data_IF_314480356316
#
_entry.id   IF_314480356316
#
_cell.length_a   1.000
_cell.length_b   1.000
_cell.length_c   1.000
_cell.angle_alpha   90.00
_cell.angle_beta   90.00
_cell.angle_gamma   90.00
#
_symmetry.space_group_name_H-M   'P 1'
#
loop_
_entity.id
_entity.type
_entity.pdbx_description
1 polymer ?
#
# COMPACT_ATOMS: atom_id res chain seq x y z
N UNK A 1 23.75 46.67 33.40
CA UNK A 1 22.83 46.13 31.93
C UNK A 1 21.64 45.17 32.25
N UNK A 2 20.63 45.49 32.07
CA UNK A 2 19.52 44.74 32.75
C UNK A 2 18.86 44.38 31.65
N UNK A 3 18.23 43.30 31.52
CA UNK A 3 17.79 42.30 30.38
C UNK A 3 16.37 42.36 30.06
N UNK A 4 16.50 43.01 29.07
CA UNK A 4 14.97 43.42 28.56
C UNK A 4 14.16 42.21 28.36
N UNK A 5 12.95 41.76 29.31
CA UNK A 5 12.43 40.28 28.88
C UNK A 5 11.06 40.72 27.71
N UNK A 6 11.49 40.14 27.05
CA UNK A 6 10.13 39.66 25.99
C UNK A 6 9.51 38.83 26.64
N UNK A 7 8.09 39.96 27.65
CA UNK A 7 6.85 39.66 27.76
C UNK A 7 6.07 39.35 26.26
N UNK A 8 6.32 37.93 26.03
CA UNK A 8 5.64 37.29 24.66
C UNK A 8 4.17 36.85 25.76
N UNK A 9 3.06 37.98 25.37
CA UNK A 9 1.56 37.74 25.58
C UNK A 9 1.30 37.15 24.77
N UNK A 10 0.26 35.74 24.83
CA UNK A 10 -0.42 35.59 24.07
C UNK A 10 -1.65 36.37 23.57
N UNK A 11 -1.59 36.97 22.35
CA UNK A 11 -2.98 37.76 21.88
C UNK A 11 -3.95 36.54 21.97
N UNK A 12 -4.86 36.96 22.82
CA UNK A 12 -6.02 36.07 23.01
C UNK A 12 -6.82 35.84 21.43
N UNK A 13 -6.43 34.88 20.66
CA UNK A 13 -7.21 34.58 19.41
C UNK A 13 -8.62 34.44 19.66
N UNK A 14 -9.32 35.57 19.81
CA UNK A 14 -10.96 35.41 19.84
C UNK A 14 -10.96 34.28 18.82
N UNK A 15 -11.73 33.38 19.10
CA UNK A 15 -12.57 32.30 18.34
C UNK A 15 -13.48 33.27 17.26
N UNK A 16 -12.85 33.31 16.27
CA UNK A 16 -13.81 33.64 15.14
C UNK A 16 -14.65 32.62 14.41
N UNK A 17 -15.75 32.52 13.82
CA UNK A 17 -16.37 31.90 13.37
C UNK A 17 -15.05 31.25 12.01
N UNK A 18 -14.81 32.35 11.30
CA UNK A 18 -13.81 31.73 10.48
C UNK A 18 -12.76 30.54 10.70
N UNK A 19 -12.44 31.05 12.02
CA UNK A 19 -11.51 29.68 12.71
C UNK A 19 -11.71 28.21 13.20
N UNK A 20 -13.41 28.37 13.25
CA UNK A 20 -14.34 27.16 13.42
C UNK A 20 -14.63 26.59 12.16
N UNK A 21 -14.97 27.41 11.49
CA UNK A 21 -15.19 26.74 9.97
C UNK A 21 -13.95 26.12 9.31
N UNK A 22 -12.90 26.59 9.65
CA UNK A 22 -11.30 26.13 9.29
C UNK A 22 -11.18 24.68 9.84
N UNK A 23 -11.20 25.02 10.81
CA UNK A 23 -10.71 24.00 12.21
C UNK A 23 -11.97 22.34 11.19
N UNK A 24 -13.26 23.25 10.84
CA UNK A 24 -13.84 22.01 10.40
C UNK A 24 -13.61 21.68 9.49
N UNK A 25 -13.54 22.44 8.34
CA UNK A 25 -12.87 21.81 7.34
C UNK A 25 -11.87 20.96 6.99
N UNK A 26 -11.13 21.24 8.19
CA UNK A 26 -9.47 20.22 8.05
C UNK A 26 -9.91 19.08 8.75
N UNK A 27 -10.82 19.35 9.60
CA UNK A 27 -11.20 17.44 10.46
C UNK A 27 -11.80 16.70 9.52
N UNK A 28 -12.68 17.57 8.37
CA UNK A 28 -13.22 16.40 6.83
C UNK A 28 -12.37 16.30 6.25
N UNK A 29 -11.26 17.01 5.57
CA UNK A 29 -10.00 16.94 4.88
C UNK A 29 -9.05 15.73 5.15
N UNK A 30 -9.00 15.53 6.71
CA UNK A 30 -8.24 14.57 7.39
C UNK A 30 -9.07 13.53 7.45
N UNK A 31 -10.34 13.20 7.48
CA UNK A 31 -11.49 12.29 7.92
C UNK A 31 -11.49 11.66 6.10
N UNK A 32 -11.44 12.55 5.25
CA UNK A 32 -11.38 11.70 3.85
C UNK A 32 -10.12 11.57 3.58
N UNK A 33 -8.93 11.82 4.23
CA UNK A 33 -7.80 11.38 3.76
C UNK A 33 -7.47 10.14 4.20
N UNK A 34 -7.86 9.76 5.67
CA UNK A 34 -7.79 8.78 6.36
C UNK A 34 -9.09 7.35 5.94
N UNK A 35 -9.74 7.49 5.05
CA UNK A 35 -11.02 6.71 5.19
C UNK A 35 -9.95 5.98 2.87
N UNK A 36 -9.90 7.31 2.55
CA UNK A 36 -9.28 7.11 1.29
C UNK A 36 -7.69 6.25 1.53
N UNK A 37 -7.00 6.06 2.60
CA UNK A 37 -5.83 5.44 2.95
C UNK A 37 -5.95 4.23 3.10
N UNK A 38 -7.45 4.15 4.13
CA UNK A 38 -8.17 3.09 4.37
C UNK A 38 -8.33 2.10 2.87
N UNK A 39 -9.05 2.37 2.02
CA UNK A 39 -9.35 1.94 1.57
C UNK A 39 -8.44 1.18 -0.17
N UNK A 40 -7.47 2.54 0.14
CA UNK A 40 -6.48 2.07 -0.79
C UNK A 40 -5.50 0.23 -0.84
N UNK A 41 -5.15 0.80 0.90
CA UNK A 41 -4.88 -0.49 1.50
C UNK A 41 -5.63 -1.99 1.40
N UNK A 42 -6.92 -1.95 1.17
CA UNK A 42 -7.86 -2.77 1.35
C UNK A 42 -7.90 -3.22 -0.23
N UNK A 43 -7.48 -2.75 -1.04
CA UNK A 43 -7.48 -2.80 -2.46
C UNK A 43 -6.31 -3.77 -2.53
N UNK A 44 -5.06 -3.07 -1.96
CA UNK A 44 -3.73 -3.41 -1.79
C UNK A 44 -3.86 -4.84 -1.22
N UNK A 45 -4.58 -5.44 -0.12
CA UNK A 45 -4.26 -6.29 0.07
C UNK A 45 -5.48 -7.55 -0.37
N UNK A 46 -6.42 -6.66 -0.95
CA UNK A 46 -7.12 -8.00 -2.22
C UNK A 46 -6.26 -8.39 -2.72
N UNK A 47 -5.63 -7.72 -3.74
CA UNK A 47 -4.59 -7.80 -4.62
C UNK A 47 -3.07 -8.45 -4.66
N UNK A 48 -2.75 -8.67 -2.80
CA UNK A 48 -1.66 -9.76 -2.85
C UNK A 48 -2.47 -11.22 -2.48
N UNK A 49 -3.77 -11.01 -1.88
CA UNK A 49 -4.52 -12.32 -1.89
C UNK A 49 -4.74 -12.70 -3.15
N UNK A 50 -5.06 -12.34 -4.12
CA UNK A 50 -5.48 -12.66 -5.38
C UNK A 50 -4.10 -12.74 -6.25
N UNK A 51 -2.54 -12.37 -5.75
CA UNK A 51 -1.47 -12.90 -6.12
C UNK A 51 -0.77 -13.94 -5.79
N UNK A 52 -1.48 -15.07 -4.76
CA UNK A 52 -1.27 -16.75 -4.85
C UNK A 52 -1.59 -17.08 -6.15
N UNK A 53 -1.81 -16.40 -7.27
CA UNK A 53 -2.04 -17.15 -8.62
C UNK A 53 -0.82 -17.88 -8.71
N UNK A 54 -1.00 -19.19 -9.04
CA UNK A 54 0.38 -20.41 -8.85
C UNK A 54 1.34 -19.52 -9.81
N UNK A 55 2.49 -19.36 -9.68
CA UNK A 55 4.11 -19.21 -10.49
C UNK A 55 4.43 -20.28 -11.23
N UNK A 56 3.97 -20.41 -12.39
CA UNK A 56 4.39 -21.33 -13.13
C UNK A 56 5.97 -20.82 -13.32
N UNK A 57 7.02 -21.55 -12.60
CA UNK A 57 8.18 -21.48 -13.37
C UNK A 57 8.63 -22.71 -14.39
N UNK A 58 9.08 -21.80 -15.40
CA UNK A 58 9.22 -22.94 -16.19
C UNK A 58 10.72 -23.09 -16.02
N UNK A 59 11.28 -24.26 -16.04
CA UNK A 59 12.03 -24.98 -15.47
C UNK A 59 13.22 -24.66 -16.96
N UNK A 60 14.10 -23.80 -17.34
CA UNK A 60 15.07 -24.03 -18.86
C UNK A 60 16.61 -24.31 -18.68
N UNK A 61 16.65 -24.99 -17.64
CA UNK A 61 18.11 -25.76 -17.63
C UNK A 61 17.95 -27.18 -18.32
N UNK A 62 18.84 -27.49 -18.87
CA UNK A 62 19.28 -28.88 -20.00
C UNK A 62 19.18 -30.05 -19.13
N UNK A 63 18.32 -30.35 -17.96
CA UNK A 63 18.27 -31.26 -17.22
C UNK A 63 17.06 -31.42 -16.84
N UNK A 64 16.00 -30.62 -16.90
CA UNK A 64 14.60 -30.87 -16.59
C UNK A 64 14.07 -31.30 -17.57
N UNK A 65 13.10 -32.42 -17.47
CA UNK A 65 12.73 -33.28 -18.56
C UNK A 65 11.34 -32.34 -19.13
N UNK A 66 11.46 -32.47 -20.69
CA UNK A 66 10.73 -31.62 -21.45
C UNK A 66 9.38 -31.82 -21.23
N UNK A 67 8.46 -30.35 -21.05
CA UNK A 67 7.46 -30.61 -20.71
C UNK A 67 6.87 -30.68 -19.18
N UNK A 68 7.54 -31.15 -18.32
CA UNK A 68 7.22 -31.15 -16.71
C UNK A 68 7.26 -29.18 -16.19
N UNK A 69 5.90 -29.88 -15.46
CA UNK A 69 5.38 -28.47 -15.11
C UNK A 69 5.64 -28.66 -13.43
N UNK A 70 6.29 -27.31 -12.82
CA UNK A 70 6.67 -27.70 -11.54
C UNK A 70 5.44 -26.12 -10.96
N UNK A 71 5.20 -26.15 -9.90
CA UNK A 71 4.45 -25.61 -9.16
C UNK A 71 5.37 -25.75 -7.12
N UNK A 72 5.90 -24.33 -6.92
CA UNK A 72 7.02 -24.09 -5.68
C UNK A 72 7.80 -25.15 -5.40
N UNK A 73 8.63 -25.77 -6.84
CA UNK A 73 9.47 -26.70 -6.82
C UNK A 73 8.53 -28.15 -6.66
N UNK A 74 7.63 -28.28 -6.97
CA UNK A 74 7.09 -29.69 -6.52
C UNK A 74 6.40 -30.09 -8.06
N UNK A 75 6.87 -31.25 -9.00
CA UNK A 75 5.90 -31.52 -10.01
C UNK A 75 4.76 -32.07 -10.39
N UNK A 76 3.83 -31.02 -10.87
CA UNK A 76 2.59 -31.26 -10.41
C UNK A 76 1.64 -31.95 -11.76
N UNK A 77 2.27 -31.76 -12.86
CA UNK A 77 1.90 -32.89 -14.40
C UNK A 77 3.27 -32.35 -15.16
N UNK A 78 2.68 -33.09 -17.16
CA UNK A 78 3.13 -32.93 -17.94
C UNK A 78 2.54 -32.38 -18.95
N UNK A 79 2.55 -30.96 -19.63
CA UNK A 79 1.93 -30.41 -20.60
C UNK A 79 2.11 -31.50 -21.96
N UNK A 80 0.90 -32.15 -22.61
CA UNK A 80 0.94 -33.02 -23.64
C UNK A 80 1.60 -31.63 -25.03
N UNK A 81 2.41 -32.74 -25.79
CA UNK A 81 2.01 -32.06 -27.09
C UNK A 81 3.50 -31.49 -26.87
N UNK A 82 4.43 -31.25 -26.12
CA UNK A 82 5.90 -30.57 -26.19
C UNK A 82 6.72 -31.73 -26.03
N UNK A 83 7.44 -31.86 -27.40
CA UNK A 83 8.57 -32.59 -27.99
C UNK A 83 9.58 -31.64 -28.10
N UNK A 84 10.16 -30.71 -28.00
CA UNK A 84 11.70 -29.78 -27.89
C UNK A 84 11.30 -27.96 -27.24
N UNK A 85 12.06 -27.43 -26.74
CA UNK A 85 12.12 -26.27 -26.39
C UNK A 85 13.49 -25.53 -26.83
#
# INVERSE_FOLDING_TARGET
MSPKASRWSPVAETTSPATLARRAAATVLRSASAALARLARRLTASRTRHRSDPRLEFYAEAGAPEGALYLDGQLIGWLPGVTRL
#
